data_IF_529758592724
#
_entry.id   IF_529758592724
#
_cell.length_a   1.000
_cell.length_b   1.000
_cell.length_c   1.000
_cell.angle_alpha   90.00
_cell.angle_beta   90.00
_cell.angle_gamma   90.00
#
_symmetry.space_group_name_H-M   'P 1'
#
loop_
_entity.id
_entity.type
_entity.pdbx_description
1 polymer ?
#
# COMPACT_ATOMS: atom_id res chain seq x y z
N UNK A 1 -15.20 -4.59 -11.30
CA UNK A 1 -14.20 -3.54 -11.53
C UNK A 1 -13.38 -3.79 -10.51
N UNK A 2 -11.69 -3.58 -10.84
CA UNK A 2 -10.43 -4.35 -10.46
C UNK A 2 -10.49 -3.61 -9.30
N UNK A 3 -10.57 -4.37 -7.90
CA UNK A 3 -9.69 -4.07 -6.53
C UNK A 3 -9.18 -4.56 -6.08
N UNK A 4 -8.24 -3.67 -5.10
CA UNK A 4 -6.89 -4.46 -4.12
C UNK A 4 -7.50 -6.02 -3.60
N UNK A 5 -7.08 -6.96 -3.55
CA UNK A 5 -7.32 -7.85 -2.56
C UNK A 5 -6.12 -8.30 -1.79
N UNK A 6 -4.96 -8.58 -1.89
CA UNK A 6 -3.32 -8.69 -1.78
C UNK A 6 -2.57 -7.98 -1.64
N UNK A 7 -1.09 -7.49 -0.77
CA UNK A 7 -0.14 -7.45 -1.34
C UNK A 7 0.48 -8.45 -0.21
N UNK A 8 1.22 -9.19 -0.78
CA UNK A 8 2.18 -10.46 -0.81
C UNK A 8 3.10 -10.06 -0.29
N UNK A 9 4.00 -9.86 0.99
CA UNK A 9 4.89 -9.40 1.49
C UNK A 9 6.16 -10.20 3.18
N UNK A 10 6.77 -9.83 2.17
CA UNK A 10 7.92 -10.92 2.90
C UNK A 10 8.41 -10.26 4.39
N UNK A 11 7.17 -10.77 5.67
CA UNK A 11 7.96 -9.67 6.48
C UNK A 11 7.24 -11.14 7.89
N UNK A 12 8.01 -10.71 9.05
CA UNK A 12 7.03 -11.52 10.60
C UNK A 12 6.41 -11.06 10.62
N UNK A 13 5.06 -12.18 11.03
CA UNK A 13 3.36 -11.40 11.27
C UNK A 13 3.58 -10.94 13.11
N UNK A 14 4.78 -11.51 13.41
CA UNK A 14 5.14 -11.24 14.79
C UNK A 14 5.15 -9.57 14.70
N UNK A 15 6.23 -9.49 13.85
CA UNK A 15 6.43 -7.51 13.73
C UNK A 15 5.34 -6.63 13.60
N UNK A 16 4.49 -6.96 12.75
CA UNK A 16 3.07 -6.54 12.67
C UNK A 16 2.00 -6.29 13.64
N UNK A 17 2.29 -7.84 14.46
CA UNK A 17 1.31 -8.00 15.61
C UNK A 17 2.00 -6.91 16.89
N UNK A 18 3.22 -6.71 17.12
CA UNK A 18 3.87 -5.91 17.75
C UNK A 18 3.60 -4.41 17.29
N UNK A 19 2.89 -4.32 16.57
CA UNK A 19 2.47 -2.64 15.88
C UNK A 19 1.25 -2.76 15.96
N UNK A 20 0.52 -3.66 17.20
CA UNK A 20 -1.17 -3.73 17.38
C UNK A 20 -2.12 -4.05 16.24
N UNK A 21 -1.50 -4.61 15.44
CA UNK A 21 -2.07 -5.36 13.65
C UNK A 21 -2.76 -5.91 13.89
N UNK A 22 -4.17 -6.71 14.23
CA UNK A 22 -4.80 -7.76 14.06
C UNK A 22 -4.36 -8.48 12.76
N UNK A 23 -3.67 -10.24 13.01
CA UNK A 23 -2.99 -10.75 11.97
C UNK A 23 -3.73 -12.17 12.06
N UNK A 24 -4.70 -12.30 10.99
CA UNK A 24 -5.73 -13.23 10.79
C UNK A 24 -4.98 -14.41 10.00
N UNK A 25 -4.67 -15.84 10.16
CA UNK A 25 -4.25 -16.50 8.92
C UNK A 25 -3.39 -16.43 8.29
N UNK A 26 -2.47 -15.51 8.56
CA UNK A 26 -1.07 -14.65 7.83
C UNK A 26 -1.84 -13.45 7.22
N UNK A 27 -2.43 -13.11 7.05
CA UNK A 27 -3.35 -11.76 6.21
C UNK A 27 -3.15 -10.39 7.48
N UNK A 28 -3.13 -9.46 7.53
CA UNK A 28 -3.26 -8.13 8.18
C UNK A 28 -4.64 -7.35 6.88
N UNK A 29 -5.73 -7.71 7.64
CA UNK A 29 -6.76 -7.01 6.60
C UNK A 29 -7.56 -5.58 7.16
N UNK A 30 -7.83 -5.14 5.51
CA UNK A 30 -8.20 -3.68 6.18
C UNK A 30 -9.21 -3.78 5.39
N UNK A 31 -10.05 -2.51 5.14
CA UNK A 31 -11.32 -2.50 4.59
C UNK A 31 -11.31 -2.49 3.20
N UNK A 32 -9.60 -1.89 2.41
CA UNK A 32 -9.67 -1.84 1.12
C UNK A 32 -8.49 -2.67 0.32
N UNK A 33 -8.20 -4.08 1.14
CA UNK A 33 -7.20 -5.53 0.48
C UNK A 33 -6.77 -5.53 1.98
N UNK A 34 -5.47 -6.55 1.66
CA UNK A 34 -4.85 -7.09 3.42
C UNK A 34 -3.59 -7.05 2.72
N UNK A 35 -2.66 -7.13 3.62
CA UNK A 35 -1.38 -7.13 3.11
C UNK A 35 -1.08 -9.00 3.70
N UNK A 36 -0.49 -9.66 2.91
CA UNK A 36 -0.57 -11.33 2.93
C UNK A 36 1.06 -11.54 3.15
N UNK A 37 1.35 -11.93 4.63
CA UNK A 37 2.73 -11.96 4.90
C UNK A 37 2.87 -13.54 4.75
N UNK A 38 4.13 -13.34 4.09
CA UNK A 38 4.73 -14.46 3.81
C UNK A 38 6.51 -14.86 4.51
N UNK A 39 7.07 -16.05 4.19
CA UNK A 39 8.16 -16.50 4.83
C UNK A 39 9.54 -16.57 4.02
N UNK A 40 8.56 -16.80 2.33
CA UNK A 40 9.51 -17.77 0.95
C UNK A 40 10.16 -16.23 0.50
N UNK A 41 10.28 -14.98 0.72
CA UNK A 41 11.00 -13.93 0.30
C UNK A 41 11.21 -12.82 1.44
N UNK A 42 11.94 -12.20 1.45
CA UNK A 42 12.24 -10.26 1.21
C UNK A 42 11.31 -9.66 0.52
N UNK A 43 10.87 -8.42 0.89
CA UNK A 43 9.95 -6.78 0.47
C UNK A 43 8.50 -7.84 -0.18
N UNK A 44 8.20 -6.72 -0.67
CA UNK A 44 6.84 -6.95 -1.57
C UNK A 44 7.17 -7.77 -2.82
N UNK A 45 6.19 -8.86 -2.78
CA UNK A 45 5.52 -9.69 -4.41
C UNK A 45 4.29 -9.50 -5.27
N UNK A 46 3.58 -10.13 -5.48
CA UNK A 46 2.65 -9.61 -5.91
C UNK A 46 1.33 -8.77 -5.30
N UNK A 47 1.01 -8.69 -6.27
CA UNK A 47 -0.68 -7.84 -5.93
C UNK A 47 -1.75 -8.69 -6.04
N UNK A 48 -2.29 -8.83 -5.19
CA UNK A 48 -3.50 -9.68 -5.45
C UNK A 48 -4.83 -8.71 -6.35
N UNK A 49 -5.39 -8.60 -6.65
CA UNK A 49 -6.34 -7.77 -7.93
C UNK A 49 -7.63 -8.60 -7.99
N UNK A 50 -8.91 -8.13 -7.70
CA UNK A 50 -9.93 -8.69 -8.54
C UNK A 50 -10.02 -8.61 -9.45
N UNK A 51 -11.06 -9.53 -10.68
CA UNK A 51 -11.16 -9.23 -12.06
C UNK A 51 -10.35 -10.09 -13.04
N UNK A 52 -8.88 -10.31 -12.50
CA UNK A 52 -8.00 -11.24 -13.13
C UNK A 52 -8.36 -12.25 -13.62
N UNK A 53 -8.45 -13.10 -14.63
CA UNK A 53 -8.94 -14.46 -14.91
C UNK A 53 -7.10 -15.14 -14.91
N UNK A 54 -6.33 -14.90 -14.83
CA UNK A 54 -4.80 -15.41 -14.92
C UNK A 54 -4.08 -14.39 -14.29
N UNK A 55 -3.00 -14.35 -13.62
CA UNK A 55 -1.80 -13.56 -13.35
C UNK A 55 -1.05 -13.32 -14.51
N UNK A 56 -0.52 -11.84 -14.36
CA UNK A 56 -0.14 -11.20 -15.53
C UNK A 56 1.14 -10.19 -14.99
N UNK A 57 1.94 -9.63 -15.28
CA UNK A 57 3.41 -8.97 -15.40
C UNK A 57 3.04 -7.69 -15.69
N UNK A 58 3.16 -6.30 -15.63
CA UNK A 58 3.23 -5.38 -16.04
C UNK A 58 3.85 -4.47 -15.70
N UNK A 59 5.32 -4.24 -16.76
CA UNK A 59 6.12 -3.46 -16.28
C UNK A 59 6.91 -3.76 -15.40
N UNK A 60 6.78 -5.05 -15.53
CA UNK A 60 8.31 -5.81 -14.06
C UNK A 60 7.16 -6.15 -13.02
N UNK A 61 5.85 -5.60 -12.78
CA UNK A 61 4.82 -5.89 -11.39
C UNK A 61 4.18 -7.10 -11.55
N UNK A 62 4.17 -7.95 -10.38
CA UNK A 62 3.47 -9.01 -11.04
C UNK A 62 1.77 -9.08 -10.04
N UNK A 63 0.87 -9.20 -10.87
CA UNK A 63 -0.79 -9.19 -10.58
C UNK A 63 -0.80 -10.60 -10.69
N UNK A 64 -1.66 -10.53 -9.60
CA UNK A 64 -2.59 -12.30 -9.19
C UNK A 64 -4.08 -12.37 -9.44
N UNK A 65 -4.59 -13.09 -9.53
CA UNK A 65 -6.65 -12.98 -8.99
C UNK A 65 -6.44 -13.55 -7.59
N UNK A 66 -6.85 -12.75 -7.51
CA UNK A 66 -7.34 -13.53 -5.70
C UNK A 66 -8.65 -12.24 -5.50
N UNK A 67 -9.30 -13.43 -4.69
CA UNK A 67 -10.79 -12.63 -4.34
C UNK A 67 -10.51 -11.50 -3.46
N UNK A 68 -11.56 -10.43 -3.05
CA UNK A 68 -11.74 -9.73 -1.90
C UNK A 68 -11.27 -10.63 -0.27
N UNK A 69 -10.79 -9.84 0.54
CA UNK A 69 -10.32 -10.29 1.59
C UNK A 69 -11.53 -9.88 2.52
N UNK A 70 -12.38 -10.01 3.66
CA UNK A 70 -13.13 -9.56 4.39
C UNK A 70 -12.30 -8.93 5.41
N UNK A 71 -12.47 -7.40 6.01
CA UNK A 71 -11.82 -6.85 6.41
C UNK A 71 -11.58 -7.13 8.05
N UNK A 72 -11.38 -6.88 9.31
CA UNK A 72 -11.24 -6.61 10.53
C UNK A 72 -11.02 -5.37 11.13
N UNK A 73 -11.52 -5.50 12.75
CA UNK A 73 -11.12 -3.99 13.37
C UNK A 73 -9.14 -4.18 14.03
N UNK A 74 -8.31 -3.25 14.05
CA UNK A 74 -7.08 -3.41 14.42
C UNK A 74 -7.32 -2.37 16.03
N UNK A 75 -6.87 -3.39 16.37
CA UNK A 75 -6.60 -2.22 17.82
C UNK A 75 -5.78 -1.20 17.83
N UNK A 76 -4.63 -1.14 16.72
CA UNK A 76 -4.04 0.63 16.68
C UNK A 76 -4.38 1.27 15.94
N UNK A 77 -5.94 1.02 15.37
CA UNK A 77 -6.69 1.94 14.47
C UNK A 77 -6.53 2.37 13.33
N UNK A 78 -5.98 1.10 12.99
CA UNK A 78 -5.61 0.90 11.43
C UNK A 78 -6.58 0.59 11.08
N UNK A 79 -6.84 1.18 9.31
CA UNK A 79 -8.41 0.61 8.77
C UNK A 79 -8.33 1.01 7.33
N UNK A 80 -7.49 1.31 6.21
CA UNK A 80 -7.13 1.16 4.74
C UNK A 80 -5.96 1.14 4.62
N UNK A 81 -5.42 0.84 3.42
CA UNK A 81 -4.41 0.98 2.46
C UNK A 81 -4.26 2.36 1.51
N UNK A 82 -3.83 3.69 2.00
CA UNK A 82 -3.96 4.65 1.54
C UNK A 82 -3.49 4.77 0.02
N UNK A 83 -1.67 3.93 -0.11
CA UNK A 83 -1.56 3.65 -1.62
C UNK A 83 -0.47 2.85 -1.22
N UNK A 84 0.00 2.19 -2.31
CA UNK A 84 1.07 1.40 -2.84
C UNK A 84 1.97 1.81 -3.29
N UNK A 85 3.31 2.10 -3.38
CA UNK A 85 4.33 3.04 -4.05
C UNK A 85 5.23 1.93 -4.84
N UNK A 86 5.14 2.13 -5.98
CA UNK A 86 5.88 1.51 -7.60
C UNK A 86 6.52 2.62 -7.59
N UNK A 87 8.16 2.06 -7.54
CA UNK A 87 9.53 3.12 -8.35
C UNK A 87 9.59 2.23 -9.78
N UNK A 88 9.64 3.55 -10.48
CA UNK A 88 10.20 3.49 -12.24
C UNK A 88 11.46 4.18 -12.49
N UNK A 89 11.20 3.59 -14.03
CA UNK A 89 12.45 5.18 -14.06
C UNK A 89 11.34 6.11 -15.30
N UNK A 90 10.42 5.21 -15.60
CA UNK A 90 9.56 6.13 -16.61
C UNK A 90 8.02 5.81 -15.90
N UNK A 91 7.73 6.85 -15.39
CA UNK A 91 5.86 7.17 -14.90
C UNK A 91 4.95 7.21 -16.23
N UNK A 92 5.41 7.69 -17.16
CA UNK A 92 4.44 7.16 -18.55
C UNK A 92 4.51 5.95 -19.06
N UNK A 93 5.44 5.06 -19.11
CA UNK A 93 5.39 3.81 -19.79
C UNK A 93 4.93 2.88 -18.63
N UNK A 94 5.24 3.13 -17.67
CA UNK A 94 4.49 1.91 -16.49
C UNK A 94 3.24 2.26 -16.44
N UNK A 95 2.86 3.38 -15.89
CA UNK A 95 0.97 4.11 -16.53
C UNK A 95 0.59 3.75 -17.52
N UNK A 96 1.25 3.40 -18.77
CA UNK A 96 -0.07 3.12 -20.12
C UNK A 96 0.31 2.08 -19.69
N UNK A 97 1.10 1.21 -18.91
CA UNK A 97 1.23 -0.62 -19.06
C UNK A 97 0.05 -0.77 -18.32
N UNK A 98 0.08 -0.19 -17.37
CA UNK A 98 -1.50 -0.43 -15.73
C UNK A 98 -2.51 -0.30 -16.83
N UNK A 99 -2.59 0.99 -17.61
CA UNK A 99 -3.88 1.60 -17.79
C UNK A 99 -4.19 -0.18 -18.94
N UNK A 100 -3.43 -0.21 -20.03
CA UNK A 100 -3.30 -1.43 -21.17
C UNK A 100 -4.27 -2.53 -20.34
N UNK A 101 -3.42 -2.97 -19.17
CA UNK A 101 -3.74 -4.15 -19.13
C UNK A 101 -4.75 -4.56 -17.65
N UNK A 102 -5.01 -3.27 -16.82
CA UNK A 102 -5.58 -3.67 -16.07
C UNK A 102 -7.14 -2.44 -15.80
N UNK A 103 -6.69 -1.49 -17.12
CA UNK A 103 -7.83 -0.96 -17.00
C UNK A 103 -7.48 0.26 -15.85
N UNK A 104 -6.97 0.32 -15.33
CA UNK A 104 -6.74 1.18 -14.14
C UNK A 104 -5.85 2.66 -14.63
N UNK A 105 -7.39 3.52 -15.32
CA UNK A 105 -6.75 4.50 -15.77
C UNK A 105 -5.82 5.47 -15.15
N UNK A 106 -5.01 6.51 -15.29
CA UNK A 106 -4.09 7.77 -14.74
C UNK A 106 -4.84 8.37 -14.53
N UNK A 107 -5.15 8.49 -13.02
CA UNK A 107 -6.00 9.67 -12.25
C UNK A 107 -5.45 11.06 -12.21
N UNK A 108 -4.17 11.11 -12.12
CA UNK A 108 -3.48 12.77 -11.90
C UNK A 108 -1.66 12.20 -11.55
N UNK A 109 -1.59 13.58 -12.70
CA UNK A 109 0.35 13.47 -12.76
C UNK A 109 0.35 14.95 -11.38
N UNK A 110 1.57 14.26 -10.92
CA UNK A 110 2.42 15.30 -10.25
C UNK A 110 3.77 15.61 -10.59
N UNK A 111 3.96 17.02 -10.83
CA UNK A 111 5.40 17.17 -11.33
C UNK A 111 6.13 18.27 -10.22
N UNK A 112 6.97 18.07 -9.73
CA UNK A 112 7.72 19.24 -9.11
C UNK A 112 9.59 18.95 -9.73
N UNK A 113 10.00 20.28 -9.36
CA UNK A 113 11.60 20.03 -10.03
C UNK A 113 12.77 18.93 -9.92
N UNK A 114 12.19 18.06 -8.90
CA UNK A 114 12.68 16.76 -8.43
C UNK A 114 11.61 16.00 -8.04
N UNK A 115 10.25 15.89 -8.35
CA UNK A 115 9.46 14.47 -8.31
C UNK A 115 8.64 14.71 -9.24
N UNK A 116 8.51 13.34 -10.08
CA UNK A 116 7.17 13.25 -11.10
C UNK A 116 6.63 11.83 -10.31
N UNK A 117 5.01 11.85 -10.47
CA UNK A 117 4.40 11.06 -9.23
C UNK A 117 3.25 11.16 -10.51
N UNK A 118 2.72 9.92 -10.58
CA UNK A 118 1.61 9.28 -11.51
C UNK A 118 0.64 8.38 -10.23
N UNK A 119 -0.49 8.68 -10.39
CA UNK A 119 -1.74 8.51 -9.75
C UNK A 119 -2.42 7.69 -10.59
N UNK A 120 -2.94 6.20 -9.82
CA UNK A 120 -3.88 5.49 -10.39
C UNK A 120 -4.86 4.76 -9.46
N UNK A 121 -6.00 4.61 -9.16
CA UNK A 121 -6.80 3.99 -7.98
C UNK A 121 -8.03 2.68 -8.62
N UNK A 122 -7.65 2.02 -7.55
CA UNK A 122 -8.40 0.67 -7.61
C UNK A 122 -9.72 1.45 -7.28
N UNK A 123 -10.40 0.14 -8.04
CA UNK A 123 -12.15 0.60 -7.37
C UNK A 123 -12.60 0.48 -5.94
N UNK A 124 -13.51 1.22 -5.78
CA UNK A 124 -13.85 1.76 -4.48
C UNK A 124 -14.53 0.52 -3.88
N UNK A 125 -14.10 -0.71 -2.63
CA UNK A 125 -15.03 -1.21 -1.95
C UNK A 125 -16.58 -1.50 -2.49
N UNK A 126 -17.04 -2.46 -2.44
CA UNK A 126 -18.53 -2.32 -2.56
C UNK A 126 -19.08 -1.99 -1.50
N UNK A 127 -18.58 -3.02 -0.35
CA UNK A 127 -19.07 -2.09 0.90
C UNK A 127 -18.62 -1.01 1.73
N UNK A 128 -18.15 -0.08 1.17
CA UNK A 128 -17.26 1.09 1.45
C UNK A 128 -18.29 1.71 2.63
N UNK A 129 -18.02 2.39 3.36
CA UNK A 129 -18.28 3.02 4.42
C UNK A 129 -18.34 4.85 3.46
N UNK A 130 -18.91 6.08 3.66
CA UNK A 130 -18.73 7.00 3.56
C UNK A 130 -17.06 7.68 3.30
N UNK A 131 -16.37 7.91 2.61
CA UNK A 131 -15.01 8.53 2.72
C UNK A 131 -13.80 6.63 2.94
N UNK A 132 -14.66 5.69 2.93
CA UNK A 132 -13.38 4.77 2.12
C UNK A 132 -12.99 4.56 0.79
N UNK A 133 -12.15 4.57 0.05
CA UNK A 133 -11.43 4.62 -1.15
C UNK A 133 -10.97 3.80 -1.37
N UNK A 134 -10.95 2.83 -2.95
CA UNK A 134 -10.10 2.31 -3.01
C UNK A 134 -8.39 2.68 -3.11
N UNK A 135 -7.55 1.47 -2.95
CA UNK A 135 -6.06 1.92 -2.74
C UNK A 135 -5.57 2.87 -3.95
N UNK A 136 -4.49 3.35 -3.66
CA UNK A 136 -3.64 4.23 -4.53
C UNK A 136 -2.82 3.31 -5.02
N UNK A 137 -2.42 2.52 -6.63
CA UNK A 137 -1.55 2.86 -7.27
C UNK A 137 -0.33 4.08 -7.10
N UNK A 138 0.43 4.17 -6.71
CA UNK A 138 1.31 5.66 -6.90
C UNK A 138 2.96 5.08 -7.47
N UNK A 139 2.75 5.69 -8.43
CA UNK A 139 3.84 5.83 -9.54
C UNK A 139 5.32 7.10 -9.38
N UNK A 140 6.24 6.97 -8.87
CA UNK A 140 7.44 7.90 -8.38
C UNK A 140 8.73 7.82 -9.48
N UNK A 141 9.13 8.32 -10.01
CA UNK A 141 9.98 8.28 -11.09
C UNK A 141 11.27 8.32 -10.28
N UNK A 142 11.85 7.19 -10.79
CA UNK A 142 13.56 7.48 -10.31
C UNK A 142 14.27 6.73 -10.79
N UNK A 143 15.18 8.20 -11.76
CA UNK A 143 15.96 6.90 -13.14
C UNK A 143 17.47 6.17 -12.71
N UNK A 144 17.22 5.85 -11.56
CA UNK A 144 18.07 4.82 -10.90
C UNK A 144 17.47 3.10 -11.11
N UNK A 145 15.91 3.60 -11.07
CA UNK A 145 15.41 2.11 -10.85
C UNK A 145 15.44 1.42 -12.32
N UNK A 146 15.78 0.18 -12.53
CA UNK A 146 15.77 -0.51 -13.81
C UNK A 146 14.65 -0.98 -13.87
N UNK A 147 14.17 -1.86 -13.21
CA UNK A 147 12.54 -2.21 -13.30
C UNK A 147 12.04 -2.28 -12.20
N UNK A 148 10.67 -1.82 -12.53
CA UNK A 148 9.43 -1.09 -11.99
C UNK A 148 9.35 -2.39 -10.58
N UNK A 149 9.66 -1.21 -9.20
CA UNK A 149 8.75 -2.65 -8.35
C UNK A 149 8.35 -2.10 -7.40
N UNK A 150 7.87 -2.62 -6.17
CA UNK A 150 6.61 -1.95 -5.56
C UNK A 150 7.90 -1.75 -4.04
N UNK A 151 8.14 -0.50 -3.51
CA UNK A 151 8.84 -0.33 -3.10
C UNK A 151 8.31 -0.31 -1.23
N UNK A 152 6.95 0.17 -0.97
CA UNK A 152 6.31 0.20 0.10
C UNK A 152 4.98 1.00 0.05
N UNK A 153 4.44 1.03 1.25
CA UNK A 153 2.52 1.04 1.35
C UNK A 153 2.92 2.31 2.19
N UNK A 154 1.50 2.69 2.49
CA UNK A 154 0.76 3.86 3.30
C UNK A 154 -0.66 3.11 3.92
N UNK A 155 -0.41 3.02 5.59
CA UNK A 155 -1.92 2.71 5.63
C UNK A 155 -2.22 3.96 6.63
N UNK A 156 -3.62 3.98 6.88
CA UNK A 156 -4.76 5.21 7.29
C UNK A 156 -4.79 4.45 8.90
N UNK A 157 -4.38 5.06 10.04
CA UNK A 157 -4.56 5.21 10.90
C UNK A 157 -5.33 6.55 11.74
N UNK A 158 -6.66 5.94 12.21
CA UNK A 158 -7.62 7.19 12.78
C UNK A 158 -6.89 7.80 14.06
N UNK A 159 -5.90 7.44 14.57
CA UNK A 159 -5.15 8.25 15.97
C UNK A 159 -4.07 7.77 15.67
N UNK A 160 -3.18 8.42 14.95
CA UNK A 160 -2.05 8.13 15.01
C UNK A 160 -0.67 8.97 15.79
N UNK A 161 -1.25 9.68 17.02
CA UNK A 161 -0.51 10.15 18.09
C UNK A 161 -0.67 8.66 18.77
N UNK A 162 -2.08 8.50 19.16
CA UNK A 162 -2.10 7.43 19.95
C UNK A 162 -1.50 6.14 19.64
N UNK A 163 -1.77 6.12 18.64
CA UNK A 163 -0.55 4.83 17.80
C UNK A 163 0.74 4.83 17.93
N UNK A 164 1.45 6.00 17.98
CA UNK A 164 3.07 5.63 18.07
C UNK A 164 3.25 6.02 19.25
N UNK A 165 2.10 6.55 20.40
CA UNK A 165 2.67 6.22 21.67
C UNK A 165 2.52 5.11 22.41
N UNK A 166 1.92 3.97 21.58
CA UNK A 166 1.94 2.49 21.99
C UNK A 166 3.07 2.21 21.75
N UNK A 167 3.86 2.33 20.18
CA UNK A 167 5.25 1.64 19.96
C UNK A 167 6.45 2.86 19.35
N UNK A 168 6.39 3.38 20.07
CA UNK A 168 7.29 4.90 20.19
C UNK A 168 8.85 4.88 19.58
N UNK A 169 9.51 3.68 20.09
CA UNK A 169 10.57 2.87 19.55
C UNK A 169 10.76 2.35 17.92
N UNK A 170 9.22 2.15 17.79
CA UNK A 170 9.17 1.42 16.13
C UNK A 170 8.64 2.13 14.89
N UNK A 171 7.97 3.39 15.77
CA UNK A 171 7.30 4.51 14.72
C UNK A 171 7.81 6.13 15.22
N UNK A 172 8.04 6.46 13.56
CA UNK A 172 8.56 8.43 14.24
C UNK A 172 7.80 8.91 14.95
N UNK A 173 8.08 10.16 15.33
CA UNK A 173 7.05 11.00 15.79
C UNK A 173 6.02 11.25 14.57
N UNK A 174 4.91 11.46 14.46
CA UNK A 174 3.74 12.34 13.36
C UNK A 174 4.28 13.54 13.76
N UNK A 175 4.03 14.04 11.82
CA UNK A 175 4.63 14.95 11.66
C UNK A 175 3.26 15.26 10.26
N UNK A 176 3.38 16.95 10.03
CA UNK A 176 2.34 17.31 9.18
C UNK A 176 2.76 16.42 7.60
N UNK A 177 1.48 15.99 7.48
CA UNK A 177 1.80 15.20 5.76
C UNK A 177 1.59 16.27 4.28
N UNK A 178 1.80 15.97 2.98
CA UNK A 178 2.02 17.41 2.37
C UNK A 178 0.46 17.45 2.23
N UNK A 179 -0.18 16.45 2.52
CA UNK A 179 -1.66 16.57 2.42
C UNK A 179 -2.47 17.44 3.28
N UNK A 180 -2.93 18.46 3.26
CA UNK A 180 -3.64 19.65 4.04
C UNK A 180 -4.37 19.00 5.09
N UNK A 181 -3.67 19.27 6.18
CA UNK A 181 -4.65 19.01 7.71
C UNK A 181 -4.63 17.06 7.84
N UNK A 182 -3.39 16.79 6.86
CA UNK A 182 -3.52 15.49 7.24
C UNK A 182 -2.06 14.80 8.45
N UNK A 183 -1.83 14.05 9.38
CA UNK A 183 -0.80 13.87 9.85
C UNK A 183 0.29 12.72 9.01
N UNK A 184 1.50 12.32 8.86
CA UNK A 184 2.61 11.48 8.78
C UNK A 184 3.74 10.80 9.61
N UNK A 185 3.64 9.29 9.89
CA UNK A 185 4.72 9.17 10.47
C UNK A 185 5.45 7.49 9.89
N UNK A 186 6.53 7.41 9.78
CA UNK A 186 7.41 6.16 9.40
C UNK A 186 7.37 5.30 10.12
N UNK A 187 7.30 3.87 9.97
CA UNK A 187 8.03 2.99 10.44
C UNK A 187 9.29 3.01 10.60
N UNK A 188 10.11 2.65 12.20
CA UNK A 188 11.41 2.36 11.97
C UNK A 188 12.16 1.12 11.18
N UNK A 189 12.80 1.20 11.22
CA UNK A 189 13.79 -0.32 10.54
C UNK A 189 13.64 -1.24 11.70
N UNK A 190 13.94 -0.84 12.72
CA UNK A 190 13.66 -1.86 14.19
C UNK A 190 12.22 -2.73 14.04
N UNK A 191 11.07 -1.76 13.49
CA UNK A 191 9.51 -2.35 13.53
C UNK A 191 9.74 -3.45 12.37
N UNK A 192 11.14 -3.92 11.86
CA UNK A 192 11.16 -4.87 10.69
C UNK A 192 9.51 -5.63 9.73
N UNK A 193 8.91 -3.84 9.36
CA UNK A 193 7.82 -4.54 8.57
C UNK A 193 8.38 -5.43 7.47
N UNK A 194 9.26 -5.88 6.99
CA UNK A 194 9.64 -6.18 5.28
C UNK A 194 9.82 -4.96 3.72
N UNK A 195 9.12 -4.31 3.92
CA UNK A 195 9.24 -3.36 3.45
C UNK A 195 8.86 -1.51 3.94
N UNK A 196 9.14 -0.05 3.20
CA UNK A 196 8.93 1.05 3.78
C UNK A 196 7.21 0.84 3.69
N UNK A 197 6.92 1.40 5.34
CA UNK A 197 5.51 1.60 5.48
C UNK A 197 5.50 2.64 6.23
N UNK A 198 4.40 3.97 5.93
CA UNK A 198 4.37 4.49 6.61
C UNK A 198 2.21 4.82 7.23
N UNK A 199 2.56 5.48 7.73
CA UNK A 199 1.02 5.99 8.63
C UNK A 199 0.41 7.04 8.34
N UNK A 200 -0.87 7.28 7.88
CA UNK A 200 -1.39 8.60 7.74
C UNK A 200 -2.58 8.79 8.62
N UNK A 201 -3.17 10.04 8.88
CA UNK A 201 -4.43 10.03 9.42
C UNK A 201 -5.01 10.45 8.25
N UNK A 202 -6.25 10.00 8.15
CA UNK A 202 -7.58 10.12 7.40
C UNK A 202 -7.60 11.35 6.56
#
# INVERSE_FOLDING_TARGET
>A
MTELATIALGAPAASWSALGFSVVDGLVPFVNGAIELTDDRPGVGELGITGLSAAVTVDGVSFVPRPVVPSCDHPNGARSIDHVVIMTDSIDRTSAAIEDVLGLERRRVRETETVRQAFHRFADPPEASAGERGCILELVEQARVRTPEVWGLVVIVDDLEQFQSTCPDLVAPPKPAVQPGRLIATARREADLGTAVAFMTP
#
